data_IF_938935415320
#
_entry.id   IF_938935415320
#
_cell.length_a   1.000
_cell.length_b   1.000
_cell.length_c   1.000
_cell.angle_alpha   90.00
_cell.angle_beta   90.00
_cell.angle_gamma   90.00
#
_symmetry.space_group_name_H-M   'P 1'
#
loop_
_entity.id
_entity.type
_entity.pdbx_description
1 polymer ?
#
# COMPACT_ATOMS: atom_id res chain seq x y z
N UNK A 1 11.85 2.28 -1.14
CA UNK A 1 11.43 2.86 -0.42
C UNK A 1 11.06 4.15 -0.06
N UNK A 2 11.59 5.09 -0.91
CA UNK A 2 11.40 6.58 -1.33
C UNK A 2 9.84 6.68 -2.02
N UNK A 3 9.38 5.15 -2.77
CA UNK A 3 7.96 5.35 -3.99
C UNK A 3 7.05 4.99 -2.84
N UNK A 4 7.19 3.98 -2.13
CA UNK A 4 6.06 3.60 -1.07
C UNK A 4 5.66 4.80 -0.21
N UNK A 5 6.50 5.63 0.36
CA UNK A 5 6.21 6.99 0.98
C UNK A 5 5.72 7.39 0.56
N UNK A 6 6.19 7.61 -1.02
CA UNK A 6 5.21 9.11 -1.85
C UNK A 6 4.20 8.81 -2.08
N UNK A 7 3.66 7.32 -1.91
CA UNK A 7 1.99 6.37 -2.53
C UNK A 7 1.37 7.15 -1.42
N UNK A 8 1.80 7.23 -0.11
CA UNK A 8 0.99 7.20 1.38
C UNK A 8 1.15 8.68 1.54
N UNK A 9 2.11 9.42 1.17
CA UNK A 9 1.95 11.16 1.32
C UNK A 9 1.26 11.76 1.11
N UNK A 10 0.88 11.45 -1.07
CA UNK A 10 -0.14 11.35 -1.85
C UNK A 10 -1.14 11.19 -1.48
N UNK A 11 -1.76 9.74 -0.76
CA UNK A 11 -2.84 9.40 -0.16
C UNK A 11 -3.42 10.34 1.15
N UNK A 12 -2.51 10.38 2.04
CA UNK A 12 -2.63 11.51 2.85
C UNK A 12 -3.20 13.03 2.73
N UNK A 13 -2.52 13.37 1.68
CA UNK A 13 -2.69 14.61 0.89
C UNK A 13 -4.12 14.61 -0.21
N UNK A 14 -4.59 13.68 -0.38
CA UNK A 14 -5.85 12.93 -1.19
C UNK A 14 -7.13 13.72 -0.34
N UNK A 15 -8.31 14.51 -0.80
CA UNK A 15 -9.56 14.30 0.19
C UNK A 15 -10.05 13.01 0.80
N UNK A 16 -10.53 13.33 1.95
CA UNK A 16 -10.97 11.65 2.58
C UNK A 16 -11.99 11.25 1.31
N UNK A 17 -12.66 12.02 0.58
CA UNK A 17 -14.03 11.42 -0.67
C UNK A 17 -13.20 10.72 -1.38
N UNK A 18 -12.00 10.92 -1.72
CA UNK A 18 -11.06 10.28 -3.03
C UNK A 18 -9.63 9.59 -2.68
N UNK A 19 -9.89 9.05 -1.34
CA UNK A 19 -8.78 8.53 -0.67
C UNK A 19 -8.64 6.77 -1.30
N UNK A 20 -9.92 6.35 -1.74
CA UNK A 20 -10.49 5.09 -2.30
C UNK A 20 -10.41 4.94 -3.70
N UNK A 21 -10.52 5.99 -4.50
CA UNK A 21 -10.22 5.99 -5.97
C UNK A 21 -11.18 6.56 -6.63
N UNK A 22 -11.07 7.97 -7.55
CA UNK A 22 -12.34 8.96 -8.41
C UNK A 22 -11.50 9.03 -9.53
N UNK A 23 -11.97 9.01 -10.43
CA UNK A 23 -11.27 9.40 -11.89
C UNK A 23 -10.32 10.43 -11.94
N UNK A 24 -10.08 10.81 -10.89
CA UNK A 24 -8.78 12.22 -10.37
C UNK A 24 -7.79 11.68 -9.84
N UNK A 25 -8.28 10.43 -8.42
CA UNK A 25 -7.17 10.19 -7.59
C UNK A 25 -7.16 8.55 -8.01
N UNK A 26 -6.38 7.50 -8.77
CA UNK A 26 -6.32 6.12 -8.47
C UNK A 26 -6.12 5.86 -7.18
N UNK A 27 -6.85 4.72 -6.80
CA UNK A 27 -6.39 3.97 -5.31
C UNK A 27 -5.28 4.09 -5.27
N UNK A 28 -4.86 3.90 -3.90
CA UNK A 28 -3.59 3.82 -3.16
C UNK A 28 -2.83 2.38 -3.68
N UNK A 29 -3.43 1.51 -3.76
CA UNK A 29 -3.24 0.17 -4.28
C UNK A 29 -2.75 -0.14 -6.03
N UNK A 30 -3.84 0.13 -6.09
CA UNK A 30 -2.83 0.49 -7.97
C UNK A 30 -1.86 1.87 -8.08
N UNK A 31 -1.73 3.10 -7.99
CA UNK A 31 -0.07 3.33 -7.24
C UNK A 31 1.13 3.11 -7.25
N UNK A 32 0.43 1.85 -5.89
CA UNK A 32 1.76 1.23 -5.23
C UNK A 32 2.20 -0.18 -6.00
N UNK A 33 1.14 -0.76 -6.47
CA UNK A 33 1.24 -1.50 -8.14
C UNK A 33 1.80 -1.26 -9.12
N UNK A 34 1.15 -0.06 -9.93
CA UNK A 34 2.08 0.10 -10.88
C UNK A 34 3.78 0.85 -10.41
N UNK A 35 3.75 1.47 -9.19
CA UNK A 35 4.83 2.29 -9.59
C UNK A 35 5.77 0.84 -8.66
N UNK A 36 5.72 -0.16 -8.42
CA UNK A 36 6.32 -1.59 -8.11
C UNK A 36 6.28 -2.81 -9.42
N UNK A 37 5.67 -2.43 -9.71
CA UNK A 37 5.61 -3.40 -11.25
C UNK A 37 6.53 -3.63 -12.42
N UNK A 38 7.11 -2.31 -12.50
CA UNK A 38 8.55 -1.83 -13.06
C UNK A 38 10.00 -3.17 -12.37
N UNK A 39 9.89 -3.10 -11.00
CA UNK A 39 10.95 -3.45 -10.10
C UNK A 39 10.72 -4.91 -10.00
N UNK A 40 11.41 -5.55 -10.51
CA UNK A 40 11.67 -7.32 -9.95
C UNK A 40 12.12 -7.21 -8.56
N UNK A 41 11.88 -6.63 -7.63
CA UNK A 41 12.40 -6.64 -6.02
C UNK A 41 12.65 -8.07 -5.56
N UNK A 42 13.90 -8.47 -5.04
CA UNK A 42 13.98 -9.50 -4.44
C UNK A 42 12.86 -9.50 -3.17
N UNK A 43 12.46 -10.91 -2.94
CA UNK A 43 11.70 -11.49 -1.53
C UNK A 43 12.37 -11.01 -0.31
N UNK A 44 13.70 -10.54 -0.38
CA UNK A 44 14.28 -10.16 1.19
C UNK A 44 14.49 -8.69 0.68
N UNK A 45 14.23 -7.93 0.10
CA UNK A 45 14.24 -6.11 0.39
C UNK A 45 13.55 -6.02 1.33
N UNK A 46 13.98 -5.04 2.10
CA UNK A 46 14.00 -4.36 2.92
C UNK A 46 12.70 -3.32 2.50
N UNK A 47 12.18 -2.64 1.23
CA UNK A 47 11.19 -2.35 0.67
C UNK A 47 9.86 -3.22 1.34
N UNK A 48 9.86 -4.56 1.46
CA UNK A 48 8.31 -5.50 1.84
C UNK A 48 8.13 -4.85 3.26
N UNK A 49 8.74 -5.22 4.81
CA UNK A 49 8.51 -5.22 5.56
C UNK A 49 7.80 -3.30 5.94
N UNK A 50 8.59 -2.33 4.71
CA UNK A 50 8.53 -1.38 5.12
C UNK A 50 7.52 -0.15 4.59
N UNK A 51 6.84 -1.22 3.67
CA UNK A 51 6.00 -1.41 3.18
C UNK A 51 4.62 -1.31 3.63
N UNK A 52 4.87 -2.61 4.28
CA UNK A 52 3.40 -3.13 4.99
C UNK A 52 3.29 -2.69 6.33
N UNK A 53 4.29 -2.05 6.39
CA UNK A 53 3.89 -0.70 8.12
C UNK A 53 3.32 0.29 7.88
N UNK A 54 3.61 0.91 6.36
CA UNK A 54 2.82 2.06 5.94
C UNK A 54 1.77 1.38 5.78
N UNK A 55 1.11 0.93 5.35
CA UNK A 55 -0.24 -0.20 4.60
C UNK A 55 -0.98 -0.14 5.88
N UNK A 56 -0.40 -1.04 6.76
CA UNK A 56 -0.82 -1.24 8.32
C UNK A 56 -1.09 -0.37 8.92
N UNK A 57 -0.47 0.98 9.28
CA UNK A 57 -0.28 2.11 9.83
C UNK A 57 -2.10 3.07 8.80
N UNK A 58 -1.33 2.59 7.57
CA UNK A 58 -2.98 3.65 6.99
C UNK A 58 -4.58 3.00 7.34
N UNK A 59 -4.41 1.50 7.36
CA UNK A 59 -5.74 0.63 7.58
C UNK A 59 -6.29 0.96 8.76
N UNK A 60 -5.27 0.84 9.71
CA UNK A 60 -5.54 1.11 11.46
C UNK A 60 -6.11 2.54 11.49
N UNK A 61 -5.55 3.57 10.90
CA UNK A 61 -5.80 5.39 10.85
C UNK A 61 -7.63 4.80 10.55
N UNK A 62 -7.65 4.31 9.37
CA UNK A 62 -9.29 4.18 8.91
C UNK A 62 -10.36 3.12 9.56
N UNK A 63 -9.99 2.57 10.30
CA UNK A 63 -10.93 1.67 11.14
C UNK A 63 -10.56 0.43 10.70
N UNK A 64 -10.26 0.04 9.59
CA UNK A 64 -10.28 -1.27 8.35
C UNK A 64 -9.68 -2.14 8.85
N UNK A 65 -10.59 -3.45 9.32
CA UNK A 65 -10.01 -5.00 9.98
C UNK A 65 -8.35 -5.37 8.64
N UNK A 66 -7.55 -5.56 9.63
CA UNK A 66 -6.75 -6.42 9.56
C UNK A 66 -6.38 -7.72 9.55
N UNK A 67 -7.49 -8.26 9.31
CA UNK A 67 -7.31 -10.12 9.69
C UNK A 67 -7.02 -11.02 8.05
N UNK A 68 -5.40 -10.52 8.12
CA UNK A 68 -4.55 -11.14 7.43
C UNK A 68 -3.59 -11.38 7.97
N UNK A 69 -3.04 -13.15 7.67
CA UNK A 69 -2.06 -13.98 7.71
C UNK A 69 -0.91 -14.15 6.63
N UNK A 70 0.08 -13.78 7.01
CA UNK A 70 1.15 -13.88 5.71
C UNK A 70 2.28 -14.39 6.08
N UNK A 71 2.81 -15.20 5.14
CA UNK A 71 4.04 -16.18 5.56
C UNK A 71 5.51 -15.43 5.63
N UNK A 72 5.18 -14.18 4.56
CA UNK A 72 6.57 -13.30 4.30
C UNK A 72 6.21 -11.57 3.67
N UNK A 73 7.07 -11.11 4.03
CA UNK A 73 6.24 -9.61 4.06
C UNK A 73 5.76 -9.26 2.33
N UNK A 74 6.42 -9.96 1.77
CA UNK A 74 6.14 -9.84 0.38
C UNK A 74 4.58 -9.91 0.09
N UNK A 75 4.34 -11.23 0.89
CA UNK A 75 2.62 -12.03 0.77
C UNK A 75 1.90 -10.75 1.79
N UNK A 76 2.52 -10.08 3.12
CA UNK A 76 1.94 -9.59 3.64
C UNK A 76 1.36 -8.12 2.78
N UNK A 77 2.40 -8.01 1.72
CA UNK A 77 1.92 -6.46 0.97
C UNK A 77 1.02 -6.57 0.17
N UNK A 78 1.61 -7.40 -1.07
CA UNK A 78 0.12 -8.35 -1.63
C UNK A 78 -0.81 -8.60 -1.67
N UNK A 79 -1.31 -8.80 -0.35
CA UNK A 79 -2.62 -9.03 0.84
C UNK A 79 -3.41 -7.83 1.04
N UNK A 80 -2.62 -7.10 1.77
CA UNK A 80 -2.58 -5.78 1.89
C UNK A 80 -3.38 -5.12 1.17
N UNK A 81 -2.77 -4.86 -0.30
CA UNK A 81 -2.68 -4.26 -2.01
C UNK A 81 -4.21 -4.82 -2.22
N UNK A 82 -4.89 -6.42 -2.04
CA UNK A 82 -5.52 -6.98 -2.48
C UNK A 82 -6.78 -6.29 -1.69
N UNK A 83 -6.53 -6.40 -0.54
CA UNK A 83 -7.69 -5.76 0.36
C UNK A 83 -7.94 -3.69 -0.21
N UNK A 84 -7.33 -3.21 -0.74
CA UNK A 84 -7.38 -1.68 -0.95
C UNK A 84 -8.26 -1.55 -2.15
N UNK A 85 -7.78 -3.02 -2.76
CA UNK A 85 -8.61 -2.72 -4.43
C UNK A 85 -10.06 -2.80 -3.64
#
# INVERSE_FOLDING_TARGET
MGIALAAVIIHAMTPTHAHWGNRQYPPIAERLTAMIGGYNLPPGSSFWPFTACLLITLMRQEGRPLDIIAYSNQEMVEALLDRLR
#
